data_IF_966401325097
#
_entry.id   IF_966401325097
#
_cell.length_a   1.000
_cell.length_b   1.000
_cell.length_c   1.000
_cell.angle_alpha   90.00
_cell.angle_beta   90.00
_cell.angle_gamma   90.00
#
_symmetry.space_group_name_H-M   'P 1'
#
loop_
_entity.id
_entity.type
_entity.pdbx_description
1 polymer ?
#
# COMPACT_ATOMS: atom_id res chain seq x y z
N UNK A 1 22.75 -0.20 10.54
CA UNK A 1 21.67 -0.21 9.45
C UNK A 1 21.56 -0.64 8.40
N UNK A 2 22.74 -0.98 7.62
CA UNK A 2 22.55 -1.11 6.10
C UNK A 2 21.79 -2.44 6.14
N UNK A 3 22.19 -3.77 6.51
CA UNK A 3 21.26 -4.45 6.14
C UNK A 3 20.32 -4.78 6.96
N UNK A 4 19.41 -3.85 7.50
CA UNK A 4 18.16 -4.27 7.65
C UNK A 4 16.94 -4.00 7.21
N UNK A 5 17.56 -2.89 6.45
CA UNK A 5 16.88 -2.23 5.11
C UNK A 5 16.82 -2.72 3.64
N UNK A 6 17.88 -3.33 3.51
CA UNK A 6 17.72 -3.99 2.25
C UNK A 6 17.24 -5.56 2.34
N UNK A 7 16.91 -6.43 3.80
CA UNK A 7 16.14 -7.66 3.75
C UNK A 7 15.04 -7.33 3.67
N UNK A 8 14.82 -6.67 4.88
CA UNK A 8 13.46 -6.29 5.09
C UNK A 8 12.57 -4.99 4.27
N UNK A 9 13.06 -4.08 3.60
CA UNK A 9 12.32 -3.24 2.94
C UNK A 9 12.54 -3.38 1.35
N UNK A 10 11.56 -3.37 0.77
CA UNK A 10 11.50 -3.28 -0.74
C UNK A 10 10.53 -1.93 -1.42
N UNK A 11 11.54 -1.31 -1.90
CA UNK A 11 10.70 0.09 -2.16
C UNK A 11 9.95 -0.41 -3.58
N UNK A 12 8.50 0.09 -3.47
CA UNK A 12 7.45 0.50 -4.36
C UNK A 12 7.73 1.64 -5.31
N UNK A 13 7.08 2.00 -6.63
CA UNK A 13 6.77 2.99 -7.07
C UNK A 13 5.72 4.47 -5.84
N UNK A 14 5.07 3.72 -5.04
CA UNK A 14 3.94 4.48 -4.48
C UNK A 14 5.10 4.51 -2.59
N UNK A 15 5.93 4.12 -2.69
CA UNK A 15 6.23 4.12 -1.19
C UNK A 15 6.59 2.65 -1.40
N UNK A 16 6.63 1.93 -0.08
CA UNK A 16 7.36 0.74 0.47
C UNK A 16 6.48 -0.52 0.78
N UNK A 17 7.57 -1.66 0.81
CA UNK A 17 6.75 -2.69 1.37
C UNK A 17 7.29 -3.98 2.40
N UNK A 18 7.39 -3.77 3.82
CA UNK A 18 7.88 -4.43 4.86
C UNK A 18 7.96 -5.94 5.03
N UNK A 19 8.57 -6.87 4.63
CA UNK A 19 8.71 -8.07 5.11
C UNK A 19 8.35 -7.96 6.31
N UNK A 20 7.08 -9.28 6.80
CA UNK A 20 7.00 -8.70 8.26
C UNK A 20 7.66 -10.37 9.11
N UNK A 21 7.75 -11.31 8.32
CA UNK A 21 8.79 -12.36 8.37
C UNK A 21 9.89 -12.38 8.28
N UNK A 22 10.43 -11.06 7.98
CA UNK A 22 12.59 -11.19 8.11
C UNK A 22 12.35 -9.95 9.45
N UNK A 23 11.22 -9.12 9.44
CA UNK A 23 11.00 -8.15 10.46
C UNK A 23 11.34 -9.07 12.14
N UNK A 24 10.60 -9.94 12.04
CA UNK A 24 10.49 -11.00 12.95
C UNK A 24 11.59 -11.55 13.21
N UNK A 25 12.97 -11.38 12.51
CA UNK A 25 14.05 -12.20 12.94
C UNK A 25 14.94 -11.63 13.42
N UNK A 26 14.72 -10.14 13.60
CA UNK A 26 15.53 -9.12 14.60
C UNK A 26 15.20 -9.43 15.77
N UNK A 27 16.43 -8.68 16.45
CA UNK A 27 16.04 -9.24 18.39
C UNK A 27 15.08 -8.04 18.84
N UNK A 28 15.00 -6.48 18.20
CA UNK A 28 13.68 -6.08 18.70
C UNK A 28 12.53 -5.47 17.32
N UNK A 29 12.45 -6.75 16.58
CA UNK A 29 11.34 -6.20 15.60
C UNK A 29 10.70 -5.12 15.85
N UNK A 30 9.89 -4.47 17.13
CA UNK A 30 9.30 -3.11 16.98
C UNK A 30 9.81 -1.95 17.07
N UNK A 31 11.05 -1.64 17.76
CA UNK A 31 11.51 -0.38 17.69
C UNK A 31 12.03 -0.40 15.93
N UNK A 32 12.29 -1.60 15.28
CA UNK A 32 13.02 -1.61 13.65
C UNK A 32 12.16 -0.98 13.03
N UNK A 33 10.47 -1.61 13.59
CA UNK A 33 9.06 -1.08 12.50
C UNK A 33 8.76 0.59 12.62
N UNK A 34 9.34 0.60 13.78
CA UNK A 34 8.84 2.03 14.61
C UNK A 34 9.92 3.18 13.83
N UNK A 35 11.05 2.82 13.72
CA UNK A 35 12.02 3.68 13.03
C UNK A 35 11.78 3.86 11.37
N UNK A 36 10.93 2.78 10.80
CA UNK A 36 10.98 2.79 9.34
C UNK A 36 9.45 3.71 9.24
N UNK A 37 8.07 3.82 10.49
CA UNK A 37 6.53 4.07 10.12
C UNK A 37 6.86 5.48 10.82
N UNK A 38 7.54 5.58 11.21
CA UNK A 38 7.47 7.25 11.96
C UNK A 38 7.71 8.13 11.07
N UNK A 39 8.42 7.79 9.90
CA UNK A 39 9.09 8.86 8.66
C UNK A 39 7.96 8.95 7.65
N UNK A 40 6.69 8.25 7.87
CA UNK A 40 5.29 8.14 7.33
C UNK A 40 3.70 8.85 8.21
N UNK A 41 4.42 9.34 9.54
CA UNK A 41 3.64 9.67 10.04
C UNK A 41 2.88 8.69 11.08
N UNK A 42 3.22 7.62 11.27
CA UNK A 42 2.55 6.19 12.00
C UNK A 42 3.33 6.35 13.35
N UNK A 43 2.83 6.83 14.21
CA UNK A 43 3.90 7.15 15.59
C UNK A 43 3.42 6.21 16.82
N UNK A 44 1.80 5.58 16.36
CA UNK A 44 1.26 5.31 17.84
C UNK A 44 1.68 3.43 17.26
N UNK A 45 2.46 3.17 18.27
CA UNK A 45 2.76 1.40 18.04
C UNK A 45 1.47 1.10 18.20
N UNK A 46 1.03 1.02 19.10
CA UNK A 46 0.07 0.40 19.61
C UNK A 46 -1.02 -0.03 18.25
N UNK A 47 -1.47 1.01 17.65
CA UNK A 47 -2.72 0.81 16.27
C UNK A 47 -1.64 0.33 15.35
N UNK A 48 -0.24 0.38 15.05
CA UNK A 48 0.64 0.07 14.01
C UNK A 48 0.46 -1.60 14.17
N UNK A 49 0.88 -2.05 15.00
CA UNK A 49 0.83 -3.52 15.92
C UNK A 49 -0.50 -4.23 15.65
N UNK A 50 -1.27 -3.24 15.60
CA UNK A 50 -3.00 -4.07 15.48
C UNK A 50 -3.09 -3.94 14.16
N UNK A 51 -2.60 -3.47 13.10
CA UNK A 51 -2.47 -4.12 11.72
C UNK A 51 -1.10 -5.18 11.27
N UNK A 52 -0.44 -4.79 11.87
CA UNK A 52 0.88 -5.89 11.41
C UNK A 52 0.06 -7.39 12.19
N UNK A 53 -0.36 -7.47 13.31
CA UNK A 53 -0.73 -8.83 13.52
C UNK A 53 -2.06 -8.80 13.42
N UNK A 54 -3.31 -8.51 12.64
CA UNK A 54 -4.50 -7.86 11.77
C UNK A 54 -4.67 -9.02 10.71
N UNK A 55 -5.73 -9.00 10.39
CA UNK A 55 -6.21 -10.19 9.07
C UNK A 55 -5.53 -8.72 8.28
N UNK A 56 -5.31 -9.72 6.82
CA UNK A 56 -5.18 -8.82 5.54
C UNK A 56 -6.11 -8.12 5.33
N UNK A 57 -5.82 -6.76 4.52
CA UNK A 57 -6.99 -6.00 4.35
C UNK A 57 -7.14 -4.65 5.39
N UNK A 58 -6.89 -4.98 6.23
CA UNK A 58 -6.88 -3.83 7.50
C UNK A 58 -6.12 -2.89 7.13
N UNK A 59 -6.59 -1.72 7.36
CA UNK A 59 -5.81 -0.45 7.01
C UNK A 59 -6.04 0.72 8.15
N UNK A 60 -4.93 1.63 8.53
CA UNK A 60 -4.81 2.73 9.28
C UNK A 60 -4.00 3.89 8.06
N UNK A 61 -4.51 5.25 8.40
CA UNK A 61 -4.13 6.56 7.62
C UNK A 61 -3.26 7.79 7.93
N UNK A 62 -2.63 8.07 7.95
CA UNK A 62 -1.61 9.46 8.37
C UNK A 62 -2.32 10.61 7.13
N UNK A 63 -1.37 11.91 7.30
CA UNK A 63 -1.92 12.52 6.70
C UNK A 63 -1.53 12.63 4.70
N UNK A 64 -0.73 11.65 4.40
CA UNK A 64 -0.20 11.47 3.10
C UNK A 64 0.08 9.53 2.71
N UNK A 65 -0.24 9.05 3.67
CA UNK A 65 0.30 7.88 3.28
C UNK A 65 -1.01 6.78 4.14
N UNK A 66 -1.03 5.47 3.95
CA UNK A 66 -1.84 4.80 4.19
C UNK A 66 -0.86 3.45 4.34
N UNK A 67 -1.24 2.80 5.42
CA UNK A 67 -0.15 1.75 6.09
C UNK A 67 -1.30 0.37 6.08
N UNK A 68 -1.43 -0.21 5.79
CA UNK A 68 -2.49 -1.69 5.64
C UNK A 68 -1.37 -2.93 5.36
N UNK A 69 -2.19 -4.17 5.91
CA UNK A 69 -1.92 -5.46 5.89
C UNK A 69 -2.01 -6.03 4.50
N UNK A 70 -1.14 -6.76 3.31
CA UNK A 70 -1.08 -7.63 2.56
C UNK A 70 -0.54 -9.11 2.52
N UNK A 71 -1.31 -10.03 3.52
CA UNK A 71 -0.83 -11.48 3.37
C UNK A 71 0.56 -11.48 4.40
N UNK A 72 1.55 -11.68 3.91
CA UNK A 72 2.76 -11.78 4.78
C UNK A 72 3.49 -10.40 4.68
N UNK A 73 3.14 -9.47 4.36
CA UNK A 73 3.52 -8.26 3.83
C UNK A 73 3.12 -6.83 4.93
N UNK A 74 3.55 -5.20 5.21
CA UNK A 74 2.79 -4.35 5.48
C UNK A 74 3.12 -3.35 4.74
N UNK A 75 2.51 -2.82 3.90
CA UNK A 75 2.42 -2.02 2.85
C UNK A 75 2.38 -0.20 3.28
N UNK A 76 3.25 0.61 2.57
CA UNK A 76 2.57 1.48 3.07
C UNK A 76 2.88 2.63 1.78
N UNK A 77 1.88 3.26 1.24
CA UNK A 77 2.04 3.98 -0.02
C UNK A 77 1.18 5.53 0.29
N UNK A 78 1.41 6.24 -0.38
CA UNK A 78 1.02 7.38 -0.60
C UNK A 78 -0.51 7.38 -1.01
N UNK A 79 -1.12 7.70 0.02
CA UNK A 79 -2.56 8.47 -0.54
C UNK A 79 -3.02 9.24 -1.26
N UNK A 80 -3.27 8.30 -2.72
CA UNK A 80 -3.26 8.90 -4.01
C UNK A 80 -5.03 9.09 -3.54
N UNK A 81 -5.64 10.50 -3.97
CA UNK A 81 -6.95 10.98 -4.11
C UNK A 81 -7.10 10.29 -5.04
N UNK A 82 -8.17 9.86 -4.98
CA UNK A 82 -9.24 8.84 -6.10
C UNK A 82 -9.36 9.95 -6.72
N UNK A 83 -9.23 10.36 -7.65
CA UNK A 83 -9.90 11.33 -8.75
C UNK A 83 -10.85 10.73 -9.59
N UNK A 84 -12.25 11.21 -9.36
CA UNK A 84 -13.27 10.14 -10.02
C UNK A 84 -12.78 10.96 -11.58
N UNK A 85 -12.87 9.92 -12.75
CA UNK A 85 -12.78 9.69 -13.62
C UNK A 85 -13.67 10.12 -14.23
N UNK A 86 -14.28 10.87 -14.76
CA UNK A 86 -15.97 11.13 -15.80
C UNK A 86 -15.67 10.25 -16.95
N UNK A 87 -16.59 9.31 -17.00
CA UNK A 87 -16.28 8.74 -18.54
C UNK A 87 -18.17 9.23 -18.86
N UNK A 88 -17.81 9.30 -20.35
CA UNK A 88 -19.22 9.52 -21.55
C UNK A 88 -19.19 8.47 -22.26
N UNK A 89 -20.23 8.19 -22.74
CA UNK A 89 -20.85 7.10 -23.79
C UNK A 89 -20.86 7.91 -24.67
N UNK A 90 -19.59 7.97 -25.53
CA UNK A 90 -20.33 8.86 -26.74
C UNK A 90 -19.89 8.52 -28.30
N UNK A 91 -20.84 7.66 -28.55
CA UNK A 91 -20.76 6.11 -29.98
C UNK A 91 -19.71 5.88 -30.32
N UNK A 92 -18.79 5.68 -29.44
CA UNK A 92 -17.38 5.50 -29.97
C UNK A 92 -16.21 4.29 -28.95
N UNK A 93 -16.07 3.68 -29.70
CA UNK A 93 -15.79 2.56 -28.69
C UNK A 93 -14.19 3.16 -28.31
N UNK A 94 -14.01 2.95 -26.56
CA UNK A 94 -12.77 3.68 -25.81
C UNK A 94 -12.49 2.43 -24.61
N UNK A 95 -11.19 2.17 -24.75
CA UNK A 95 -10.61 1.49 -23.83
C UNK A 95 -10.41 2.20 -22.39
N UNK A 96 -10.08 2.01 -21.75
CA UNK A 96 -9.80 2.65 -20.44
C UNK A 96 -8.54 1.62 -19.72
N UNK A 97 -7.33 1.61 -18.99
CA UNK A 97 -6.77 1.15 -18.59
C UNK A 97 -6.84 1.76 -16.76
N UNK A 98 -6.47 0.57 -16.32
CA UNK A 98 -6.60 0.98 -14.47
C UNK A 98 -5.24 -0.45 -14.59
N UNK A 99 -4.31 -0.34 -13.17
CA UNK A 99 -2.93 -1.02 -12.86
C UNK A 99 -3.25 -2.13 -13.32
N UNK A 100 -4.10 -3.08 -12.99
CA UNK A 100 -3.99 -4.69 -13.81
C UNK A 100 -5.39 -4.97 -14.32
N UNK A 101 -6.39 -4.05 -14.69
CA UNK A 101 -6.88 -4.28 -15.51
C UNK A 101 -7.78 -3.42 -16.68
N UNK A 102 -8.24 -3.97 -17.56
CA UNK A 102 -9.02 -2.93 -18.46
C UNK A 102 -10.49 -2.83 -18.68
N UNK A 103 -11.13 -1.64 -19.14
CA UNK A 103 -12.43 -1.66 -19.07
C UNK A 103 -12.49 -0.88 -20.90
N UNK A 104 -13.10 -2.05 -21.44
CA UNK A 104 -13.63 -1.64 -22.69
C UNK A 104 -14.95 -1.18 -23.17
N UNK A 105 -14.97 -0.13 -24.16
CA UNK A 105 -16.93 -0.01 -24.13
C UNK A 105 -16.64 0.42 -25.45
N UNK A 106 -17.82 -0.66 -25.96
CA UNK A 106 -18.19 -1.04 -27.55
C UNK A 106 -19.01 -0.43 -28.07
N UNK A 107 -19.28 0.17 -29.07
CA UNK A 107 -20.35 0.62 -29.75
C UNK A 107 -21.14 -0.46 -30.37
N UNK A 108 -22.18 -0.74 -30.50
CA UNK A 108 -23.60 -1.98 -30.68
C UNK A 108 -23.97 -1.13 -31.98
N UNK A 109 -23.47 -1.59 -33.10
CA UNK A 109 -23.96 -1.41 -34.60
C UNK A 109 -25.78 -2.38 -34.21
N UNK A 110 -26.77 -1.59 -33.98
CA UNK A 110 -27.83 -2.68 -33.64
C UNK A 110 -28.80 -2.13 -35.42
#
# INVERSE_FOLDING_TARGET
>A
MSRFRESVINTTPTGININVSQLKTFSNPQAYLYEVVKAYGFYNMKVVMNIVNGQSGKRIESDQFVLFKDRERVVIEELRLLRPIELTIDDKSVQYRFYDSTIDIEEVNV
#
